data_IF_739770846808
#
_entry.id   IF_739770846808
#
_cell.length_a   1.000
_cell.length_b   1.000
_cell.length_c   1.000
_cell.angle_alpha   90.00
_cell.angle_beta   90.00
_cell.angle_gamma   90.00
#
_symmetry.space_group_name_H-M   'P 1'
#
loop_
_entity.id
_entity.type
_entity.pdbx_description
1 polymer ?
#
# COMPACT_ATOMS: atom_id res chain seq x y z
N UNK A 1 15.20 -1.41 30.70
CA UNK A 1 14.90 0.06 29.97
C UNK A 1 14.27 0.08 29.05
N UNK A 2 13.36 0.83 28.94
CA UNK A 2 12.26 1.09 27.76
C UNK A 2 12.87 2.02 26.61
N UNK A 3 12.93 0.77 25.52
CA UNK A 3 13.04 1.01 24.08
C UNK A 3 12.00 2.09 23.44
N UNK A 4 12.47 3.20 22.52
CA UNK A 4 11.80 3.60 22.00
C UNK A 4 11.37 3.26 20.29
N UNK A 5 10.29 3.36 20.15
CA UNK A 5 10.11 3.01 18.66
C UNK A 5 9.33 4.05 17.90
N UNK A 6 9.31 4.17 16.84
CA UNK A 6 8.43 4.13 15.38
C UNK A 6 7.70 3.13 14.50
N UNK A 7 6.61 3.06 14.71
CA UNK A 7 6.32 2.20 13.53
C UNK A 7 5.63 3.09 11.98
N UNK A 8 6.21 2.34 11.56
CA UNK A 8 6.16 2.27 10.37
C UNK A 8 5.12 1.37 9.32
N UNK A 9 4.04 2.01 9.31
CA UNK A 9 3.20 0.85 8.98
C UNK A 9 2.74 0.59 7.42
N UNK A 10 2.99 -0.54 6.77
CA UNK A 10 3.09 -0.92 5.39
C UNK A 10 1.88 -0.67 4.19
N UNK A 11 2.28 -0.26 3.05
CA UNK A 11 1.07 -0.30 2.29
C UNK A 11 1.12 -1.55 1.24
N UNK A 12 0.55 -1.17 -0.08
CA UNK A 12 0.08 -2.98 -0.20
C UNK A 12 1.64 -3.23 -1.20
N UNK A 13 1.56 -4.93 -1.78
CA UNK A 13 2.70 -5.15 -1.63
C UNK A 13 3.46 -6.09 -0.79
N UNK A 14 3.12 -5.82 0.57
CA UNK A 14 4.21 -6.30 1.53
C UNK A 14 3.35 -8.01 2.17
N UNK A 15 2.60 -8.36 1.68
CA UNK A 15 1.78 -9.60 2.01
C UNK A 15 2.11 -10.65 0.18
N UNK A 16 3.63 -11.16 0.37
CA UNK A 16 3.53 -12.18 -0.91
C UNK A 16 4.25 -13.81 -0.40
N UNK A 17 4.73 -14.58 -1.24
CA UNK A 17 4.84 -15.80 -1.16
C UNK A 17 5.47 -16.46 0.42
N UNK A 18 6.26 -15.86 0.68
CA UNK A 18 6.80 -15.78 2.15
C UNK A 18 6.05 -15.55 2.95
N UNK A 19 4.84 -14.83 2.94
CA UNK A 19 3.99 -14.37 4.17
C UNK A 19 2.93 -15.29 4.30
N UNK A 20 2.80 -16.34 3.36
CA UNK A 20 1.79 -16.93 3.19
C UNK A 20 1.87 -18.18 4.73
N UNK A 21 0.93 -18.40 5.39
CA UNK A 21 0.85 -18.51 6.94
C UNK A 21 0.86 -17.99 7.83
N UNK A 22 1.54 -16.90 7.34
CA UNK A 22 1.71 -15.29 8.76
C UNK A 22 0.89 -15.44 9.96
N UNK A 23 -0.37 -15.45 9.36
CA UNK A 23 -1.48 -15.33 10.91
C UNK A 23 -1.82 -16.54 11.82
N UNK A 24 -0.89 -17.48 11.33
CA UNK A 24 -1.54 -18.52 11.92
C UNK A 24 -0.69 -18.65 13.47
N UNK A 25 0.73 -17.65 13.21
CA UNK A 25 0.98 -17.84 14.79
C UNK A 25 1.01 -17.00 15.24
N UNK A 26 0.26 -16.14 14.87
CA UNK A 26 -0.73 -14.59 15.68
C UNK A 26 -2.02 -15.05 16.08
N UNK A 27 -2.03 -16.33 16.18
CA UNK A 27 -3.75 -16.31 16.22
C UNK A 27 -3.97 -16.90 17.50
N UNK A 28 -2.89 -17.62 18.65
CA UNK A 28 -3.26 -17.38 20.09
C UNK A 28 -3.52 -16.65 20.65
N UNK A 29 -2.74 -15.41 20.06
CA UNK A 29 -2.61 -14.34 20.83
C UNK A 29 -4.13 -13.26 20.48
N UNK A 30 -4.33 -13.26 18.97
CA UNK A 30 -5.36 -12.41 18.35
C UNK A 30 -6.94 -13.10 17.81
N UNK A 31 -6.61 -14.23 17.96
CA UNK A 31 -8.16 -14.76 17.41
C UNK A 31 -9.46 -14.46 17.25
N UNK A 32 -9.92 -14.08 18.50
CA UNK A 32 -10.90 -12.87 19.19
C UNK A 32 -10.85 -11.98 17.72
N UNK A 33 -9.97 -11.60 17.74
CA UNK A 33 -9.75 -10.36 16.67
C UNK A 33 -9.68 -10.60 15.10
N UNK A 34 -8.90 -11.85 14.57
CA UNK A 34 -9.22 -12.44 13.43
C UNK A 34 -10.30 -12.56 13.21
N UNK A 35 -11.28 -13.46 14.15
CA UNK A 35 -12.72 -14.00 13.65
C UNK A 35 -13.36 -12.71 13.51
N UNK A 36 -13.04 -11.90 14.37
CA UNK A 36 -14.09 -10.32 13.76
C UNK A 36 -13.90 -9.91 12.41
N UNK A 37 -12.22 -10.19 12.03
CA UNK A 37 -12.39 -9.70 10.63
C UNK A 37 -12.99 -10.98 9.13
N UNK A 38 -12.66 -12.26 9.95
CA UNK A 38 -13.48 -13.18 9.13
C UNK A 38 -14.48 -13.07 8.84
N UNK A 39 -15.51 -12.84 10.09
CA UNK A 39 -16.77 -12.26 10.11
C UNK A 39 -17.34 -11.26 9.12
N UNK A 40 -16.66 -10.00 9.12
CA UNK A 40 -16.84 -9.21 8.31
C UNK A 40 -16.76 -9.51 6.90
N UNK A 41 -15.76 -9.86 6.62
CA UNK A 41 -15.56 -10.70 5.08
C UNK A 41 -16.64 -11.90 4.31
N UNK A 42 -17.26 -12.72 5.54
CA UNK A 42 -18.35 -14.17 5.64
C UNK A 42 -19.62 -12.93 5.04
N UNK A 43 -19.48 -12.10 5.98
CA UNK A 43 -21.16 -10.81 6.09
C UNK A 43 -21.15 -10.16 4.24
N UNK A 44 -19.88 -9.93 3.69
CA UNK A 44 -19.69 -9.64 2.11
C UNK A 44 -19.32 -10.67 1.22
N UNK A 45 -19.25 -11.78 1.24
CA UNK A 45 -19.39 -13.09 0.77
C UNK A 45 -18.02 -12.85 0.16
N UNK A 46 -17.08 -12.64 0.76
CA UNK A 46 -15.32 -12.49 0.59
C UNK A 46 -15.28 -13.86 1.02
N UNK A 47 -13.67 -14.32 0.91
CA UNK A 47 -12.75 -15.17 0.98
C UNK A 47 -12.58 -14.97 2.40
N UNK A 48 -12.53 -15.57 3.99
CA UNK A 48 -11.58 -15.14 5.36
C UNK A 48 -10.27 -14.65 4.90
N UNK A 49 -9.82 -14.07 6.07
CA UNK A 49 -8.32 -13.67 6.12
C UNK A 49 -7.72 -15.13 6.73
N UNK A 50 -8.33 -16.01 7.02
CA UNK A 50 -7.87 -17.20 7.76
C UNK A 50 -8.34 -18.19 6.82
N UNK A 51 -8.92 -18.23 5.61
CA UNK A 51 -8.80 -19.14 4.69
C UNK A 51 -7.70 -18.62 3.61
N UNK A 52 -7.49 -17.37 3.25
CA UNK A 52 -6.48 -17.07 2.70
C UNK A 52 -5.08 -16.83 2.63
N UNK A 53 -5.02 -16.81 4.42
CA UNK A 53 -3.62 -17.32 4.61
C UNK A 53 -3.41 -18.50 5.23
N UNK A 54 -4.22 -19.55 4.89
CA UNK A 54 -3.89 -20.95 5.05
C UNK A 54 -3.72 -21.47 3.57
N UNK A 55 -4.25 -20.90 2.61
CA UNK A 55 -3.67 -21.34 1.34
C UNK A 55 -2.04 -22.43 1.24
N UNK A 56 -2.53 -23.54 0.71
CA UNK A 56 -1.29 -24.15 0.01
C UNK A 56 0.15 -23.40 -0.43
N UNK A 57 -0.57 -22.28 -1.62
CA UNK A 57 -0.42 -21.88 -2.52
C UNK A 57 -0.33 -20.36 -2.53
N UNK A 58 0.57 -19.65 -2.97
CA UNK A 58 0.53 -18.17 -2.81
C UNK A 58 0.29 -18.25 -4.58
N UNK A 59 -0.95 -17.46 -4.83
CA UNK A 59 -1.55 -17.37 -6.45
C UNK A 59 -1.31 -15.71 -6.50
N UNK A 60 -0.53 -14.99 -7.12
CA UNK A 60 -0.28 -13.76 -7.31
C UNK A 60 -1.72 -12.93 -7.69
N UNK A 61 -3.00 -13.84 -8.94
CA UNK A 61 -3.93 -13.31 -9.11
C UNK A 61 -5.36 -13.42 -8.12
N UNK A 62 -4.76 -13.58 -7.65
CA UNK A 62 -5.89 -14.02 -5.75
C UNK A 62 -5.09 -13.19 -5.09
N UNK A 63 -4.04 -13.18 -4.54
CA UNK A 63 -3.51 -12.42 -3.27
C UNK A 63 -2.73 -10.62 -3.67
N UNK A 64 -2.81 -10.66 -4.81
CA UNK A 64 -2.37 -9.35 -5.00
C UNK A 64 -3.48 -8.82 -5.50
N UNK A 65 -5.19 -9.30 -5.47
CA UNK A 65 -5.89 -8.12 -5.71
C UNK A 65 -6.19 -7.63 -4.51
N UNK A 66 -6.79 -6.23 -4.56
CA UNK A 66 -6.91 -5.26 -3.60
C UNK A 66 -7.97 -5.53 -2.43
N UNK A 67 -8.91 -6.62 -2.93
CA UNK A 67 -10.12 -6.78 -1.69
C UNK A 67 -9.32 -7.86 -0.83
N UNK A 68 -8.35 -8.78 -1.41
CA UNK A 68 -7.26 -9.63 -0.46
C UNK A 68 -5.97 -9.47 -0.03
N UNK A 69 -5.36 -8.14 -0.78
CA UNK A 69 -4.28 -8.00 -0.38
C UNK A 69 -4.41 -7.23 0.62
N UNK A 70 -5.12 -6.22 0.73
CA UNK A 70 -5.47 -5.18 1.78
C UNK A 70 -6.02 -6.11 2.98
N UNK A 71 -6.57 -6.44 3.47
CA UNK A 71 -7.09 -7.27 4.41
C UNK A 71 -5.97 -7.79 5.47
N UNK A 72 -5.57 -8.81 4.29
CA UNK A 72 -4.21 -9.95 4.80
C UNK A 72 -3.03 -8.83 5.21
N UNK A 73 -2.66 -7.77 4.47
CA UNK A 73 -1.33 -6.88 4.80
C UNK A 73 -1.95 -6.02 6.32
N UNK A 74 -3.46 -5.61 6.28
CA UNK A 74 -3.97 -5.15 7.61
C UNK A 74 -3.77 -5.80 8.87
N UNK A 75 -4.46 -7.32 8.89
CA UNK A 75 -4.65 -8.12 9.99
C UNK A 75 -2.84 -8.69 10.39
N UNK A 76 -2.09 -9.08 9.47
CA UNK A 76 -0.65 -9.19 9.85
C UNK A 76 0.34 -7.76 10.63
N UNK A 77 -0.17 -6.65 9.99
CA UNK A 77 0.84 -5.44 10.29
C UNK A 77 -0.29 -4.60 11.91
N UNK A 78 -1.20 -5.19 12.20
CA UNK A 78 -2.10 -5.53 13.73
C UNK A 78 -1.77 -5.91 14.16
N UNK A 79 -1.43 -7.46 13.94
CA UNK A 79 -1.23 -8.33 14.77
C UNK A 79 0.41 -8.27 15.62
N UNK A 80 1.35 -7.66 14.32
CA UNK A 80 2.77 -7.27 14.72
C UNK A 80 2.95 -5.96 15.61
N UNK A 81 1.98 -4.58 15.42
CA UNK A 81 1.70 -3.82 15.89
C UNK A 81 1.52 -3.39 17.28
N UNK A 82 0.26 -4.73 17.31
CA UNK A 82 -0.04 -4.70 18.70
C UNK A 82 0.75 -5.67 19.63
N UNK A 83 1.10 -6.95 18.86
CA UNK A 83 1.84 -7.52 19.32
C UNK A 83 3.56 -7.34 20.35
N UNK A 84 3.67 -6.24 19.62
CA UNK A 84 4.99 -5.41 20.77
C UNK A 84 5.21 -5.83 21.99
N UNK A 85 6.45 -5.93 22.45
CA UNK A 85 7.15 -6.23 23.99
C UNK A 85 6.90 -4.98 24.84
N UNK A 86 6.33 -5.32 26.01
CA UNK A 86 6.18 -4.51 27.19
C UNK A 86 6.98 -3.29 27.25
N UNK A 87 8.43 -4.10 26.69
CA UNK A 87 9.39 -2.71 26.93
C UNK A 87 9.80 -2.05 25.59
N UNK A 88 8.86 -1.84 24.93
CA UNK A 88 8.69 -1.21 23.84
C UNK A 88 7.69 0.28 24.09
N UNK A 89 8.42 1.59 24.16
CA UNK A 89 7.35 2.50 23.83
C UNK A 89 7.22 3.17 22.50
N UNK A 90 6.17 2.71 22.26
CA UNK A 90 6.11 3.39 20.42
C UNK A 90 5.56 4.98 21.03
N UNK A 91 6.67 5.78 20.21
CA UNK A 91 6.75 7.28 20.47
C UNK A 91 5.64 8.06 19.11
N UNK A 92 5.68 7.39 18.08
CA UNK A 92 4.72 7.77 17.68
C UNK A 92 4.70 6.09 15.84
N UNK A 93 3.85 6.97 15.32
CA UNK A 93 3.11 6.06 14.34
C UNK A 93 2.98 6.22 13.02
N UNK A 94 3.51 6.19 11.81
CA UNK A 94 3.62 6.52 10.73
C UNK A 94 2.95 5.73 9.45
N UNK A 95 2.55 5.74 8.43
CA UNK A 95 2.28 4.90 7.10
C UNK A 95 2.12 5.48 5.66
N UNK A 96 2.60 5.32 4.84
CA UNK A 96 2.16 6.01 3.61
C UNK A 96 0.98 5.14 2.79
N UNK A 97 0.41 5.58 1.83
CA UNK A 97 -0.96 4.78 1.12
C UNK A 97 -2.36 3.86 2.07
N UNK A 98 -1.72 2.84 1.86
CA UNK A 98 -2.98 2.28 2.74
C UNK A 98 -2.38 2.16 4.46
N UNK A 99 -1.25 2.19 4.79
CA UNK A 99 -0.45 2.16 5.84
C UNK A 99 -1.05 3.60 6.72
N UNK A 100 -1.65 4.56 6.23
CA UNK A 100 -2.47 5.55 6.59
C UNK A 100 -3.02 4.87 7.43
N UNK A 101 -3.97 4.34 7.01
CA UNK A 101 -5.17 3.42 7.54
C UNK A 101 -4.73 2.40 8.67
N UNK A 102 -3.82 2.01 8.67
CA UNK A 102 -3.48 1.07 10.05
C UNK A 102 -2.87 1.72 10.85
N UNK A 103 -2.25 2.71 10.53
CA UNK A 103 -1.48 3.85 11.43
C UNK A 103 -2.87 4.59 12.34
N UNK A 104 -3.69 4.77 11.84
CA UNK A 104 -4.88 4.93 12.79
C UNK A 104 -5.10 4.45 13.86
N UNK A 105 -5.30 2.94 13.08
CA UNK A 105 -5.42 1.95 14.34
C UNK A 105 -4.62 1.87 15.47
N UNK A 106 -2.67 1.50 14.94
CA UNK A 106 -2.31 1.15 15.84
C UNK A 106 -1.76 2.55 16.81
N UNK A 107 -2.32 4.22 16.50
CA UNK A 107 -2.51 5.11 16.98
C UNK A 107 -3.59 5.10 17.98
N UNK A 108 -4.63 3.95 17.75
CA UNK A 108 -5.54 4.48 18.59
C UNK A 108 -6.62 5.26 18.20
N UNK A 109 -6.64 5.77 17.09
CA UNK A 109 -7.85 6.55 16.50
C UNK A 109 -9.34 6.21 16.17
N UNK A 110 -9.09 4.59 15.71
CA UNK A 110 -10.55 3.97 15.60
C UNK A 110 -9.97 2.45 15.95
N UNK A 111 -10.66 1.67 16.19
CA UNK A 111 -10.80 0.21 16.29
C UNK A 111 -10.14 -0.47 15.26
N UNK A 112 -9.96 -1.43 15.97
CA UNK A 112 -9.08 -2.80 15.21
C UNK A 112 -10.47 -3.20 13.64
N UNK A 113 -11.43 -3.23 14.80
CA UNK A 113 -12.89 -3.60 13.56
C UNK A 113 -13.13 -2.54 12.42
N UNK A 114 -13.20 -1.73 12.98
CA UNK A 114 -12.80 -0.01 12.43
C UNK A 114 -12.29 0.32 11.21
N UNK A 115 -11.22 -0.05 11.00
CA UNK A 115 -9.93 0.44 10.81
C UNK A 115 -9.69 -1.13 9.59
N UNK A 116 -10.26 -2.72 9.94
CA UNK A 116 -9.99 -3.39 9.05
C UNK A 116 -11.69 -2.75 8.03
N UNK A 117 -12.67 -2.91 8.87
CA UNK A 117 -13.55 -2.43 7.77
C UNK A 117 -13.07 -1.43 6.63
N UNK A 118 -12.45 -0.31 7.03
CA UNK A 118 -11.99 1.08 6.23
C UNK A 118 -11.05 0.31 5.25
N UNK A 119 -10.24 -0.42 5.49
CA UNK A 119 -8.97 -0.93 4.51
C UNK A 119 -10.23 -2.46 3.72
N UNK A 120 -10.67 -2.61 4.19
CA UNK A 120 -11.32 -3.55 3.19
C UNK A 120 -12.42 -3.28 2.09
N UNK A 121 -13.29 -2.53 2.53
CA UNK A 121 -14.38 -1.43 1.69
C UNK A 121 -13.06 -0.57 0.81
N UNK A 122 -11.92 -0.22 0.94
CA UNK A 122 -11.15 1.15 0.11
C UNK A 122 -10.40 -0.53 -0.67
N UNK A 123 -9.90 -1.66 -0.53
CA UNK A 123 -9.87 -2.66 -1.71
C UNK A 123 -10.80 -3.05 -1.95
N UNK A 124 -11.86 -3.57 -1.77
CA UNK A 124 -12.94 -4.00 -2.50
C UNK A 124 -13.40 -2.35 -3.78
N UNK A 125 -13.18 -1.19 -3.15
CA UNK A 125 -13.71 -0.49 -3.88
C UNK A 125 -12.98 -0.05 -5.18
N UNK A 126 -11.33 -0.37 -4.66
CA UNK A 126 -9.76 -0.26 -5.59
C UNK A 126 -10.03 -1.52 -6.87
N UNK A 127 -10.59 -2.57 -6.26
CA UNK A 127 -10.47 -3.59 -7.46
C UNK A 127 -11.55 -3.86 -8.18
N UNK A 128 -12.99 -2.94 -7.85
CA UNK A 128 -13.72 -2.76 -8.73
C UNK A 128 -13.63 -1.65 -9.46
N UNK A 129 -13.32 -0.80 -9.07
CA UNK A 129 -13.25 0.50 -9.88
C UNK A 129 -11.98 0.88 -10.55
N UNK A 130 -11.21 0.45 -11.39
CA UNK A 130 -9.95 0.48 -11.67
C UNK A 130 -10.34 1.39 -12.36
N UNK A 131 -9.79 2.85 -12.57
CA UNK A 131 -10.28 4.12 -13.27
C UNK A 131 -8.96 4.65 -13.98
N UNK A 132 -7.85 4.10 -13.32
CA UNK A 132 -6.52 4.69 -13.85
C UNK A 132 -5.54 3.99 -13.95
N UNK A 133 -3.96 4.27 -13.78
CA UNK A 133 -2.74 3.37 -13.34
C UNK A 133 -1.73 4.63 -12.15
N UNK A 134 -0.54 4.18 -12.06
CA UNK A 134 0.14 4.86 -11.28
C UNK A 134 1.53 4.39 -11.77
N UNK A 135 2.42 5.13 -11.87
CA UNK A 135 4.06 5.01 -12.07
C UNK A 135 4.73 5.83 -11.10
N UNK A 136 6.25 5.22 -10.94
CA UNK A 136 6.80 5.41 -10.13
C UNK A 136 8.61 6.17 -10.63
N UNK A 137 8.73 7.33 -10.56
CA UNK A 137 9.69 7.80 -11.52
C UNK A 137 10.62 8.79 -10.49
N UNK A 138 12.30 8.57 -10.38
CA UNK A 138 13.22 9.24 -9.26
C UNK A 138 13.50 10.82 -9.68
N UNK A 139 13.19 11.72 -8.94
CA UNK A 139 14.12 12.79 -8.81
C UNK A 139 15.13 12.96 -7.91
N UNK A 140 16.15 12.18 -7.26
CA UNK A 140 17.34 11.61 -6.98
C UNK A 140 18.37 11.66 -8.08
N UNK A 141 19.39 12.02 -7.51
CA UNK A 141 21.11 11.47 -8.63
C UNK A 141 21.13 10.05 -8.03
N UNK A 142 22.22 9.84 -8.37
CA UNK A 142 22.92 8.13 -8.26
C UNK A 142 23.27 8.43 -6.35
N UNK A 143 23.72 9.39 -5.66
CA UNK A 143 23.79 9.44 -4.27
C UNK A 143 22.22 9.35 -3.76
N UNK A 144 21.46 9.51 -4.58
CA UNK A 144 19.82 9.82 -3.66
C UNK A 144 19.71 11.37 -3.30
N UNK A 145 20.57 12.29 -3.67
CA UNK A 145 20.35 13.50 -3.40
C UNK A 145 19.40 13.93 -4.13
N UNK A 146 18.08 14.69 -3.48
CA UNK A 146 16.90 15.59 -4.44
C UNK A 146 17.53 16.43 -6.00
N UNK A 147 17.57 15.77 -7.48
CA UNK A 147 17.58 16.82 -8.26
C UNK A 147 16.26 17.29 -8.12
N UNK A 148 16.40 18.97 -7.65
CA UNK A 148 15.18 20.03 -7.54
C UNK A 148 15.11 20.48 -9.05
N UNK A 149 15.88 20.42 -10.07
CA UNK A 149 15.95 21.12 -11.29
C UNK A 149 15.16 19.61 -11.87
N UNK A 150 15.55 18.36 -12.05
CA UNK A 150 14.51 16.81 -12.53
C UNK A 150 13.51 17.38 -12.07
N UNK A 151 12.88 18.00 -10.36
CA UNK A 151 11.51 17.76 -10.05
C UNK A 151 10.80 18.72 -10.59
N UNK A 152 11.37 20.23 -10.78
CA UNK A 152 10.76 21.14 -11.20
C UNK A 152 10.35 20.81 -12.76
N UNK A 153 11.27 20.40 -13.88
CA UNK A 153 11.18 20.02 -14.71
C UNK A 153 10.12 18.98 -15.17
N UNK A 154 9.62 17.40 -14.48
CA UNK A 154 8.58 17.09 -13.90
C UNK A 154 7.52 17.50 -13.73
N UNK A 155 7.17 18.39 -12.85
CA UNK A 155 6.36 19.32 -12.35
C UNK A 155 5.64 20.04 -13.78
N UNK A 156 6.16 20.56 -14.27
CA UNK A 156 6.12 21.21 -15.68
C UNK A 156 5.58 20.23 -16.76
N UNK A 157 6.04 18.85 -17.16
CA UNK A 157 5.63 17.68 -17.88
C UNK A 157 4.13 17.55 -17.75
N UNK A 158 4.12 17.20 -16.48
CA UNK A 158 3.04 16.77 -15.94
C UNK A 158 2.06 17.46 -16.66
N UNK A 159 2.04 18.75 -16.37
CA UNK A 159 1.14 19.93 -16.61
C UNK A 159 0.68 19.66 -18.22
N UNK A 160 2.02 20.09 -18.72
CA UNK A 160 1.87 19.70 -20.44
C UNK A 160 1.17 18.79 -21.28
N UNK A 161 1.42 17.59 -20.23
CA UNK A 161 1.15 16.07 -20.89
C UNK A 161 -0.86 16.41 -20.29
N UNK A 162 -1.09 16.82 -18.87
CA UNK A 162 -2.42 16.85 -18.57
C UNK A 162 -2.96 17.63 -19.73
N UNK A 163 -3.18 18.57 -19.77
CA UNK A 163 -3.38 19.82 -20.96
C UNK A 163 -3.41 19.41 -22.23
N UNK A 164 -3.18 17.93 -22.53
CA UNK A 164 -3.71 17.63 -24.22
C UNK A 164 -4.87 16.81 -23.96
N UNK A 165 -5.95 16.89 -24.80
CA UNK A 165 -7.07 16.01 -24.66
C UNK A 165 -6.53 14.59 -24.58
N UNK A 166 -7.63 14.21 -24.10
CA UNK A 166 -7.91 12.58 -23.79
C UNK A 166 -6.82 11.74 -23.06
N UNK A 167 -5.82 13.48 -22.43
CA UNK A 167 -4.59 12.86 -21.28
C UNK A 167 -4.98 13.51 -20.08
N UNK A 168 -4.94 11.82 -19.02
CA UNK A 168 -5.24 12.47 -17.40
C UNK A 168 -3.76 12.50 -16.93
N UNK A 169 -3.19 12.88 -16.24
CA UNK A 169 -2.17 12.96 -15.31
C UNK A 169 -1.78 14.06 -14.76
N UNK A 170 -1.86 13.42 -12.99
CA UNK A 170 -1.07 14.23 -11.91
C UNK A 170 -0.28 13.44 -11.17
N UNK A 171 -0.11 14.78 -10.02
CA UNK A 171 1.05 13.92 -9.13
C UNK A 171 -0.21 13.13 -8.01
N UNK A 172 0.46 12.66 -7.74
CA UNK A 172 -0.15 10.94 -6.78
C UNK A 172 0.48 11.48 -5.09
N UNK A 173 1.85 11.00 -5.42
CA UNK A 173 2.28 10.75 -4.09
C UNK A 173 3.95 11.46 -4.07
N UNK A 174 4.35 12.60 -3.37
CA UNK A 174 5.84 12.82 -3.16
C UNK A 174 6.44 11.75 -1.86
N UNK A 175 7.54 11.14 -2.44
CA UNK A 175 8.24 10.26 -0.99
C UNK A 175 9.47 10.66 -1.15
N UNK A 176 9.76 12.28 -1.54
CA UNK A 176 10.58 12.76 -1.50
C UNK A 176 11.84 12.40 -2.32
N UNK A 177 12.13 11.14 -2.63
CA UNK A 177 13.21 10.78 -3.77
C UNK A 177 12.04 10.33 -5.11
N UNK A 178 11.52 9.68 -4.74
CA UNK A 178 10.47 9.30 -5.69
C UNK A 178 9.09 9.96 -5.67
N UNK A 179 8.73 10.35 -6.97
CA UNK A 179 7.15 10.57 -7.49
C UNK A 179 6.35 9.48 -7.50
N UNK A 180 5.32 9.35 -7.31
CA UNK A 180 4.24 9.03 -7.74
C UNK A 180 3.38 9.69 -8.74
N UNK A 181 3.09 8.87 -9.65
CA UNK A 181 1.81 10.11 -10.82
C UNK A 181 0.91 9.21 -10.92
N UNK A 182 -0.12 9.78 -11.03
CA UNK A 182 -1.46 8.85 -11.29
C UNK A 182 -2.15 9.43 -12.99
N UNK A 183 -2.90 8.03 -13.35
CA UNK A 183 -3.13 8.86 -14.88
C UNK A 183 -4.03 8.10 -15.62
N UNK A 184 -4.79 8.48 -17.02
CA UNK A 184 -5.39 7.27 -17.66
C UNK A 184 -4.07 6.66 -18.41
N UNK A 185 -4.22 5.74 -19.44
CA UNK A 185 -3.34 4.87 -20.05
C UNK A 185 -2.22 5.92 -20.69
N UNK A 186 -3.51 7.25 -21.80
CA UNK A 186 -2.78 7.89 -22.46
C UNK A 186 -1.46 8.63 -21.70
N UNK A 187 -1.93 9.53 -20.56
CA UNK A 187 -1.52 10.69 -19.83
C UNK A 187 0.11 9.45 -19.26
N UNK A 188 -0.26 8.59 -18.78
CA UNK A 188 0.92 7.29 -18.57
C UNK A 188 1.63 7.15 -19.32
N UNK A 189 1.58 6.64 -20.68
CA UNK A 189 2.03 6.20 -21.57
C UNK A 189 3.15 7.59 -22.21
N UNK A 190 2.26 8.40 -22.41
CA UNK A 190 2.73 10.10 -22.29
C UNK A 190 4.40 10.19 -22.02
N UNK A 191 4.05 10.24 -20.71
CA UNK A 191 5.12 10.31 -19.76
C UNK A 191 6.30 9.47 -19.51
N UNK A 192 5.83 7.80 -19.98
CA UNK A 192 6.87 7.03 -20.30
C UNK A 192 7.61 7.30 -21.20
N UNK A 193 7.15 7.45 -22.70
CA UNK A 193 7.69 7.69 -24.10
C UNK A 193 8.43 9.35 -23.71
N UNK A 194 8.53 10.14 -22.41
CA UNK A 194 9.20 11.58 -22.86
C UNK A 194 10.33 11.63 -21.55
N UNK A 195 10.05 10.95 -20.24
CA UNK A 195 11.42 10.80 -19.66
C UNK A 195 12.49 9.15 -19.42
N UNK A 196 13.54 9.78 -19.33
CA UNK A 196 14.47 8.72 -19.78
C UNK A 196 14.39 7.82 -18.86
N UNK A 197 14.65 6.81 -19.70
CA UNK A 197 14.67 5.71 -18.58
C UNK A 197 16.41 5.55 -17.37
N UNK A 198 15.95 5.16 -16.12
CA UNK A 198 16.74 5.31 -14.89
C UNK A 198 17.12 4.25 -14.46
N UNK A 199 18.08 3.93 -13.78
CA UNK A 199 18.70 2.36 -13.45
C UNK A 199 17.96 1.28 -14.07
N UNK A 200 17.74 1.67 -15.25
CA UNK A 200 17.28 -0.12 -16.60
C UNK A 200 15.41 -0.22 -15.88
N UNK A 201 14.50 0.34 -14.61
CA UNK A 201 13.22 0.21 -14.31
C UNK A 201 12.65 0.91 -14.33
N UNK A 202 13.14 2.33 -14.05
CA UNK A 202 12.22 3.75 -14.02
C UNK A 202 12.33 4.25 -15.82
N UNK A 203 10.52 4.68 -16.13
CA UNK A 203 9.49 4.82 -15.27
C UNK A 203 8.91 3.41 -14.94
N UNK A 204 8.96 3.22 -13.82
CA UNK A 204 7.95 1.59 -13.03
C UNK A 204 6.61 2.01 -13.26
N UNK A 205 6.00 1.27 -14.08
CA UNK A 205 4.47 1.05 -13.38
C UNK A 205 3.96 0.40 -12.44
N UNK A 206 3.34 1.21 -11.28
CA UNK A 206 2.88 0.24 -10.16
C UNK A 206 1.63 -0.53 -10.85
N UNK A 207 1.55 -1.98 -10.59
CA UNK A 207 0.89 -2.84 -11.23
C UNK A 207 -0.75 -2.63 -10.39
N UNK A 208 -1.74 -2.23 -11.54
CA UNK A 208 -3.35 -2.50 -11.04
C UNK A 208 -3.79 -3.19 -10.26
N UNK A 209 -3.50 -3.57 -9.21
CA UNK A 209 -4.17 -4.72 -8.58
C UNK A 209 -5.22 -4.40 -7.27
#
# INVERSE_FOLDING_TARGET
MTRRAVLICPGRGTYNAPELGYLKQHRPRFDTVLDGFDAQRVALSQTTITDLDSSERFDPAVFTRGDNASGLIYASAYCDGSGLNADIEVVAVTGNSMGWYIAMTLAGAISEQDGFRLVNTMGDLMQRHLIGGQLVYPVTDENWVIDHGRKQYLLELVRTIDAKTGHDLCFSIDLGGLLVLAGNEAGLSAFEATVPKIMGRFPMRLQNH
#
